data_IF_173164134145
#
_entry.id   IF_173164134145
#
_cell.length_a   1.000
_cell.length_b   1.000
_cell.length_c   1.000
_cell.angle_alpha   90.00
_cell.angle_beta   90.00
_cell.angle_gamma   90.00
#
_symmetry.space_group_name_H-M   'P 1'
#
loop_
_entity.id
_entity.type
_entity.pdbx_description
1 polymer ?
#
# COMPACT_ATOMS: atom_id res chain seq x y z
N UNK A 1 -5.12 27.16 25.60
CA UNK A 1 -4.39 25.65 25.05
C UNK A 1 -5.17 24.73 25.18
N UNK A 2 -6.02 24.44 24.20
CA UNK A 2 -7.30 23.34 23.83
C UNK A 2 -7.24 22.18 23.87
N UNK A 3 -7.97 21.75 24.88
CA UNK A 3 -7.97 20.18 25.55
C UNK A 3 -8.97 19.27 24.91
N UNK A 4 -8.90 18.45 24.30
CA UNK A 4 -9.51 17.10 23.33
C UNK A 4 -9.96 16.67 24.25
N UNK A 5 -10.68 15.69 24.33
CA UNK A 5 -11.71 14.84 24.43
C UNK A 5 -11.91 13.53 24.65
N UNK A 6 -12.11 13.56 23.12
CA UNK A 6 -11.99 12.59 22.16
C UNK A 6 -10.67 12.31 21.30
N UNK A 7 -10.06 11.58 20.88
CA UNK A 7 -9.34 10.84 19.20
C UNK A 7 -10.23 11.38 18.79
N UNK A 8 -11.77 11.39 18.33
CA UNK A 8 -12.57 11.85 16.80
C UNK A 8 -12.48 13.31 16.86
N UNK A 9 -11.99 14.03 18.11
CA UNK A 9 -11.58 15.30 17.78
C UNK A 9 -10.55 15.94 17.31
N UNK A 10 -9.49 15.02 17.15
CA UNK A 10 -8.52 14.82 16.36
C UNK A 10 -8.34 14.78 14.83
N UNK A 11 -9.54 14.23 14.69
CA UNK A 11 -9.98 14.28 12.79
C UNK A 11 -10.42 15.90 12.35
N UNK A 12 -9.54 15.98 11.30
CA UNK A 12 -9.03 17.37 10.49
C UNK A 12 -8.69 18.15 11.13
N UNK A 13 -8.42 19.37 11.02
CA UNK A 13 -7.54 20.66 10.85
C UNK A 13 -6.00 20.08 10.96
N UNK A 14 -5.99 19.31 9.39
CA UNK A 14 -4.49 18.83 9.60
C UNK A 14 -3.71 19.84 8.79
N UNK A 15 -2.58 19.97 8.86
CA UNK A 15 -1.23 20.64 8.45
C UNK A 15 -1.44 20.78 7.08
N UNK A 16 -1.08 21.60 6.47
CA UNK A 16 -0.71 22.54 5.34
C UNK A 16 0.86 23.07 5.08
N UNK A 17 1.58 22.02 4.51
CA UNK A 17 3.10 22.42 3.88
C UNK A 17 2.71 22.33 2.39
N UNK A 18 3.83 23.90 2.06
CA UNK A 18 4.50 23.92 1.39
C UNK A 18 5.85 23.64 0.90
N UNK A 19 6.04 22.80 -0.15
CA UNK A 19 6.72 22.11 -0.70
C UNK A 19 8.26 23.41 -1.26
N UNK A 20 9.55 23.01 -0.66
CA UNK A 20 10.38 23.75 -1.45
C UNK A 20 11.68 22.73 -2.03
N UNK A 21 11.95 21.63 -1.73
CA UNK A 21 13.11 20.96 -2.58
C UNK A 21 12.80 20.15 -3.22
N UNK A 22 11.37 19.56 -3.95
CA UNK A 22 10.83 19.14 -5.19
C UNK A 22 11.04 20.63 -6.40
N UNK A 23 11.24 20.27 -7.68
CA UNK A 23 10.98 20.88 -8.61
C UNK A 23 9.61 21.03 -8.74
N UNK A 24 8.57 21.85 -8.12
CA UNK A 24 7.67 23.00 -8.96
C UNK A 24 7.39 23.77 -10.01
N UNK A 25 8.57 24.10 -10.82
CA UNK A 25 8.17 24.68 -11.51
C UNK A 25 7.95 26.18 -11.00
N UNK A 26 7.39 26.99 -12.32
CA UNK A 26 6.64 28.29 -11.77
C UNK A 26 5.34 28.35 -10.16
N UNK A 27 5.13 26.61 -9.69
CA UNK A 27 4.31 27.20 -9.01
C UNK A 27 4.52 27.06 -7.52
N UNK A 28 3.98 27.40 -6.72
CA UNK A 28 3.48 27.19 -5.02
C UNK A 28 2.72 25.80 -5.09
N UNK A 29 3.43 24.81 -4.59
CA UNK A 29 3.10 23.49 -4.73
C UNK A 29 2.46 23.51 -3.07
N UNK A 30 1.47 23.10 -2.30
CA UNK A 30 1.36 22.76 -1.24
C UNK A 30 0.60 21.09 -0.73
N UNK A 31 1.19 20.89 0.16
CA UNK A 31 0.91 19.60 0.47
C UNK A 31 -0.12 19.02 2.12
N UNK A 32 -1.13 18.67 2.07
CA UNK A 32 -2.06 18.36 3.19
C UNK A 32 -2.32 18.30 3.63
N UNK A 33 -1.79 17.51 5.26
CA UNK A 33 -1.10 16.39 5.79
C UNK A 33 -2.37 15.70 6.02
N UNK A 34 -2.78 14.98 5.31
CA UNK A 34 -4.16 13.65 5.80
C UNK A 34 -3.61 12.60 6.20
N UNK A 35 -2.44 12.47 6.23
CA UNK A 35 -1.87 11.45 6.90
C UNK A 35 -1.99 11.56 8.27
N UNK A 36 -1.67 12.49 8.70
CA UNK A 36 -1.64 13.34 10.38
C UNK A 36 -3.11 12.84 10.98
N UNK A 37 -4.10 12.54 10.21
CA UNK A 37 -5.25 12.30 11.12
C UNK A 37 -5.00 10.76 11.87
N UNK A 38 -5.57 10.77 13.38
CA UNK A 38 -5.64 9.89 14.35
C UNK A 38 -4.90 8.26 14.02
N UNK A 39 -6.25 8.13 12.46
CA UNK A 39 -5.66 6.62 12.31
C UNK A 39 -5.13 6.72 11.12
N UNK A 40 -4.30 8.06 10.71
CA UNK A 40 -3.05 8.02 10.23
C UNK A 40 -3.88 7.96 8.24
N UNK A 41 -4.90 8.33 7.93
CA UNK A 41 -5.42 8.37 6.65
C UNK A 41 -6.78 9.95 6.52
N UNK A 42 -6.84 10.18 5.65
CA UNK A 42 -7.93 11.34 4.44
C UNK A 42 -9.14 10.57 5.13
N UNK A 43 -9.25 9.11 5.22
CA UNK A 43 -10.71 8.85 5.27
C UNK A 43 -10.92 8.23 7.00
N UNK A 44 -10.07 9.23 8.14
CA UNK A 44 -10.98 9.13 9.57
C UNK A 44 -12.19 10.06 9.19
N UNK A 45 -11.68 11.19 8.54
CA UNK A 45 -12.90 12.39 8.42
C UNK A 45 -14.61 11.55 7.43
N UNK A 46 -14.31 10.59 6.39
CA UNK A 46 -15.42 10.49 5.43
C UNK A 46 -15.74 9.24 6.73
N UNK A 47 -15.35 8.40 7.52
CA UNK A 47 -15.95 7.37 8.69
C UNK A 47 -16.61 8.02 9.60
N UNK A 48 -15.71 9.47 10.13
CA UNK A 48 -16.59 9.97 11.18
C UNK A 48 -17.87 10.54 10.76
N UNK A 49 -17.58 11.62 9.59
CA UNK A 49 -18.77 11.40 8.82
C UNK A 49 -20.34 10.65 8.08
N UNK A 50 -19.56 9.89 7.86
CA UNK A 50 -20.48 8.49 7.57
C UNK A 50 -21.63 8.49 8.58
N UNK A 51 -20.54 8.00 10.34
CA UNK A 51 -21.46 7.71 11.31
C UNK A 51 -21.89 8.40 12.16
N UNK A 52 -21.46 9.36 11.82
CA UNK A 52 -22.37 10.94 12.79
C UNK A 52 -23.61 11.11 11.50
N UNK A 53 -23.78 10.78 10.23
CA UNK A 53 -24.99 11.28 9.63
C UNK A 53 -25.85 10.09 9.74
N UNK A 54 -25.40 8.54 10.54
CA UNK A 54 -25.87 7.38 10.49
C UNK A 54 -26.70 7.30 11.74
N UNK A 55 -26.26 8.07 13.11
CA UNK A 55 -26.62 8.50 14.40
C UNK A 55 -27.46 9.96 13.65
N UNK A 56 -27.60 10.20 13.01
CA UNK A 56 -28.12 11.68 13.13
C UNK A 56 -29.59 11.44 12.30
N UNK A 57 -29.65 10.51 11.59
CA UNK A 57 -30.75 9.96 10.68
C UNK A 57 -31.13 8.81 11.66
N UNK A 58 -30.51 8.19 12.49
CA UNK A 58 -31.29 7.40 13.10
C UNK A 58 -31.39 5.65 12.46
N UNK A 59 -30.68 5.75 11.52
CA UNK A 59 -30.19 4.66 10.88
C UNK A 59 -28.96 3.79 11.58
N UNK A 60 -28.23 4.16 12.48
CA UNK A 60 -27.40 3.88 13.21
C UNK A 60 -27.74 3.97 14.71
N UNK A 61 -28.38 2.94 15.62
CA UNK A 61 -28.91 3.10 16.91
C UNK A 61 -27.69 2.76 18.18
N UNK A 62 -27.59 3.18 19.15
CA UNK A 62 -26.59 3.38 20.01
C UNK A 62 -26.12 1.53 20.24
N UNK A 63 -25.06 0.96 20.66
CA UNK A 63 -24.69 -0.41 20.63
C UNK A 63 -24.76 -0.77 19.13
N UNK A 64 -25.70 -0.60 17.71
CA UNK A 64 -25.58 -1.18 16.86
C UNK A 64 -24.00 -1.41 16.15
N UNK A 65 -24.51 -2.12 15.05
CA UNK A 65 -23.59 -3.00 14.38
C UNK A 65 -22.94 -1.84 12.98
N UNK A 66 -21.65 -1.72 12.86
CA UNK A 66 -21.58 -1.00 11.36
C UNK A 66 -21.08 -2.74 10.65
N UNK A 67 -21.02 -2.48 9.11
CA UNK A 67 -21.11 -3.21 8.10
C UNK A 67 -20.54 -2.40 7.03
N UNK A 68 -19.03 -2.59 6.46
CA UNK A 68 -18.38 -2.40 5.41
C UNK A 68 -17.62 -3.14 4.93
N UNK A 69 -17.45 -3.22 3.74
CA UNK A 69 -16.71 -3.83 2.30
C UNK A 69 -15.39 -3.46 2.02
N UNK A 70 -14.48 -3.40 3.22
CA UNK A 70 -13.14 -2.76 3.11
C UNK A 70 -12.30 -3.63 3.70
N UNK A 71 -10.77 -3.50 3.83
CA UNK A 71 -9.60 -3.95 3.72
C UNK A 71 -8.37 -2.56 4.29
N UNK A 72 -9.14 -1.25 3.69
CA UNK A 72 -8.38 -0.09 3.09
C UNK A 72 -8.74 0.92 4.55
N UNK A 73 -8.04 2.18 4.13
CA UNK A 73 -7.88 3.14 4.75
C UNK A 73 -9.46 4.07 5.85
N UNK A 74 -11.08 3.07 4.71
CA UNK A 74 -12.07 3.52 5.61
C UNK A 74 -12.08 2.26 6.29
N UNK A 75 -11.76 1.22 6.37
CA UNK A 75 -11.85 0.40 7.36
C UNK A 75 -11.14 0.54 8.80
N UNK A 76 -10.16 0.84 8.83
CA UNK A 76 -9.44 1.75 9.86
C UNK A 76 -10.05 3.07 10.22
N UNK A 77 -10.07 3.98 9.82
CA UNK A 77 -11.01 5.07 10.09
C UNK A 77 -12.13 4.51 10.85
N UNK A 78 -13.14 3.80 10.43
CA UNK A 78 -14.36 3.04 10.91
C UNK A 78 -14.21 2.38 12.16
N UNK A 79 -13.24 1.63 12.27
CA UNK A 79 -12.73 0.89 13.20
C UNK A 79 -12.54 1.84 14.35
N UNK A 80 -11.30 2.47 14.31
CA UNK A 80 -11.26 3.48 15.26
C UNK A 80 -12.64 4.49 15.99
N UNK A 81 -13.22 4.63 15.16
CA UNK A 81 -14.41 6.00 15.32
C UNK A 81 -15.77 4.59 16.04
N UNK A 82 -15.71 3.50 15.45
CA UNK A 82 -16.83 2.88 16.05
C UNK A 82 -16.39 2.29 17.55
N UNK A 83 -14.86 2.23 17.74
CA UNK A 83 -14.56 1.41 19.13
C UNK A 83 -14.84 2.82 20.07
N UNK A 84 -14.41 4.16 19.75
CA UNK A 84 -14.97 5.01 20.37
C UNK A 84 -16.24 5.25 20.59
N UNK A 85 -17.07 5.41 19.84
CA UNK A 85 -18.58 5.34 19.90
C UNK A 85 -19.32 3.99 20.32
N UNK A 86 -18.72 3.05 20.74
CA UNK A 86 -19.38 2.09 21.48
C UNK A 86 -19.95 0.91 20.49
N UNK A 87 -19.30 0.88 19.11
CA UNK A 87 -20.12 0.28 17.95
C UNK A 87 -19.51 -0.63 17.58
N UNK A 88 -20.28 -1.99 17.41
CA UNK A 88 -19.66 -3.19 16.85
C UNK A 88 -19.20 -3.06 15.22
N UNK A 89 -17.99 -3.58 14.34
CA UNK A 89 -17.91 -3.19 13.48
C UNK A 89 -17.52 -4.74 12.77
N UNK A 90 -17.94 -5.01 11.56
CA UNK A 90 -17.37 -6.04 10.65
C UNK A 90 -16.98 -5.23 9.70
N UNK A 91 -15.83 -5.98 9.50
CA UNK A 91 -15.50 -5.80 8.06
C UNK A 91 -15.40 -6.90 6.75
N UNK A 92 -15.55 -6.91 5.86
CA UNK A 92 -16.06 -8.22 4.92
C UNK A 92 -14.87 -7.26 3.79
N UNK A 93 -14.14 -8.54 3.71
CA UNK A 93 -12.55 -8.04 3.19
C UNK A 93 -12.34 -9.12 2.26
N UNK A 94 -12.10 -9.05 0.90
CA UNK A 94 -10.72 -9.87 -0.47
C UNK A 94 -10.16 -10.98 0.57
N UNK A 95 -9.64 -11.73 0.49
CA UNK A 95 -8.71 -13.17 0.58
C UNK A 95 -7.54 -12.48 0.09
N UNK A 96 -7.18 -11.76 -1.03
CA UNK A 96 -5.66 -11.08 -1.68
C UNK A 96 -5.39 -9.88 -0.72
N UNK A 97 -6.12 -9.51 0.44
CA UNK A 97 -6.05 -8.35 0.96
C UNK A 97 -4.55 -9.17 1.87
N UNK A 98 -3.27 -7.99 2.32
CA UNK A 98 -2.37 -8.11 2.81
C UNK A 98 -3.07 -8.73 4.15
N UNK A 99 -1.47 -9.60 5.10
CA UNK A 99 -2.07 -9.98 5.99
C UNK A 99 -2.02 -9.08 7.64
N UNK A 100 -1.01 -7.91 7.14
CA UNK A 100 -1.07 -6.81 7.87
C UNK A 100 -2.24 -5.87 8.09
N UNK A 101 -2.69 -5.66 7.02
CA UNK A 101 -4.34 -4.82 7.14
C UNK A 101 -5.02 -5.70 8.17
N UNK A 102 -5.08 -6.88 8.02
CA UNK A 102 -6.41 -7.83 8.46
C UNK A 102 -5.79 -8.05 9.88
N UNK A 103 -4.34 -7.78 10.49
CA UNK A 103 -3.81 -7.77 11.89
C UNK A 103 -4.75 -6.65 12.16
N UNK A 104 -3.93 -5.47 11.55
CA UNK A 104 -4.19 -4.09 12.05
C UNK A 104 -5.65 -3.69 12.40
N UNK A 105 -6.84 -4.24 11.28
CA UNK A 105 -8.11 -3.95 11.32
C UNK A 105 -8.52 -5.00 12.84
N UNK A 106 -8.33 -6.45 12.94
CA UNK A 106 -8.33 -7.28 13.97
C UNK A 106 -7.76 -6.70 15.48
N UNK A 107 -6.22 -5.56 15.71
CA UNK A 107 -6.26 -4.82 16.78
C UNK A 107 -6.79 -3.89 17.15
N UNK A 108 -7.57 -3.44 16.30
CA UNK A 108 -8.47 -2.04 16.28
C UNK A 108 -9.99 -2.70 16.86
N UNK A 109 -10.05 -3.78 17.25
CA UNK A 109 -11.18 -4.35 17.61
C UNK A 109 -12.28 -4.45 16.86
N UNK A 110 -11.94 -4.62 15.20
CA UNK A 110 -12.90 -4.81 14.07
C UNK A 110 -12.88 -6.43 14.24
N UNK A 111 -14.33 -6.97 13.59
CA UNK A 111 -14.34 -8.75 13.17
C UNK A 111 -13.75 -8.48 11.63
N UNK A 112 -13.15 -9.12 11.23
CA UNK A 112 -12.88 -9.57 9.81
C UNK A 112 -13.48 -10.45 9.31
N UNK A 113 -14.27 -10.61 8.40
CA UNK A 113 -14.79 -11.61 7.35
C UNK A 113 -14.14 -11.29 6.05
N UNK A 114 -13.51 -12.83 5.33
CA UNK A 114 -13.11 -13.28 4.54
C UNK A 114 -13.98 -13.55 3.55
N UNK A 115 -14.04 -12.99 2.24
CA UNK A 115 -14.41 -13.27 0.97
C UNK A 115 -13.41 -13.43 -0.01
N UNK A 116 -14.64 -14.33 -0.94
CA UNK A 116 -13.32 -14.64 -2.00
C UNK A 116 -12.55 -13.15 -2.96
N UNK A 117 -11.91 -13.19 -3.33
CA UNK A 117 -11.34 -11.91 -4.48
C UNK A 117 -11.24 -12.75 -5.71
N UNK A 118 -11.60 -13.42 -6.60
CA UNK A 118 -11.31 -13.91 -7.70
C UNK A 118 -13.14 -14.40 -7.86
N UNK A 119 -14.04 -13.57 -7.90
CA UNK A 119 -15.61 -13.50 -7.87
C UNK A 119 -16.02 -11.92 -8.50
N UNK A 120 -16.71 -11.87 -9.27
CA UNK A 120 -16.73 -10.23 -9.76
C UNK A 120 -18.41 -9.82 -9.13
N UNK A 121 -19.24 -8.64 -9.26
CA UNK A 121 -20.17 -8.37 -8.83
C UNK A 121 -21.31 -9.66 -9.36
N UNK A 122 -22.46 -9.16 -8.54
CA UNK A 122 -23.46 -10.49 -8.92
C UNK A 122 -23.22 -11.82 -8.37
N UNK A 123 -21.72 -12.21 -8.07
CA UNK A 123 -21.69 -13.27 -7.26
C UNK A 123 -22.11 -13.30 -5.81
N UNK A 124 -22.64 -14.13 -5.11
CA UNK A 124 -22.64 -14.13 -3.44
C UNK A 124 -21.71 -14.10 -2.75
N UNK A 125 -20.71 -14.35 -3.28
CA UNK A 125 -19.65 -14.48 -2.48
C UNK A 125 -18.72 -13.06 -3.28
N UNK A 126 -18.95 -11.83 -3.67
CA UNK A 126 -18.48 -10.69 -3.73
C UNK A 126 -18.68 -9.89 -2.80
N UNK A 127 -17.47 -9.28 -2.25
CA UNK A 127 -17.54 -8.92 -0.69
C UNK A 127 -18.59 -7.71 -0.52
N UNK A 128 -18.54 -7.03 -1.93
CA UNK A 128 -19.21 -5.61 -1.47
C UNK A 128 -21.00 -6.31 -1.38
N UNK A 129 -21.58 -7.34 -1.96
CA UNK A 129 -22.89 -7.92 -2.10
C UNK A 129 -23.16 -8.93 -0.61
N UNK A 130 -21.57 -9.29 -0.61
CA UNK A 130 -21.82 -10.17 1.12
C UNK A 130 -21.87 -9.19 2.08
N UNK A 131 -21.34 -8.08 1.95
CA UNK A 131 -21.50 -7.23 2.97
C UNK A 131 -22.94 -6.37 3.13
N UNK A 132 -23.21 -6.09 1.43
CA UNK A 132 -24.70 -5.54 1.77
C UNK A 132 -25.86 -6.69 2.11
N UNK A 133 -25.56 -8.00 1.69
CA UNK A 133 -26.39 -9.28 2.64
C UNK A 133 -26.12 -9.02 3.59
N UNK A 134 -25.15 -9.34 4.52
CA UNK A 134 -25.02 -9.54 5.89
C UNK A 134 -25.48 -8.40 6.78
N UNK A 135 -25.72 -7.28 6.09
CA UNK A 135 -26.39 -5.89 6.99
C UNK A 135 -27.87 -6.25 6.78
N UNK A 136 -28.36 -6.92 5.67
CA UNK A 136 -29.84 -7.39 5.78
C UNK A 136 -29.93 -8.38 6.87
N UNK A 137 -29.64 -9.12 6.71
CA UNK A 137 -29.64 -10.41 7.61
C UNK A 137 -29.71 -9.91 9.20
N UNK A 138 -28.33 -8.71 9.53
CA UNK A 138 -28.25 -8.99 11.09
C UNK A 138 -28.94 -8.12 11.14
N UNK A 139 -30.14 -8.22 12.65
CA UNK A 139 -31.01 -7.06 12.94
C UNK A 139 -30.18 -6.09 13.28
N UNK A 140 -30.04 -4.39 13.15
CA UNK A 140 -29.67 -3.28 13.85
C UNK A 140 -28.33 -3.31 13.79
N UNK A 141 -27.72 -3.85 12.14
CA UNK A 141 -26.80 -3.37 11.47
C UNK A 141 -26.76 -2.70 10.40
N UNK A 142 -25.82 -2.00 10.03
CA UNK A 142 -25.89 -0.51 8.79
C UNK A 142 -24.97 -0.87 8.53
N UNK A 143 -24.91 -1.15 7.03
CA UNK A 143 -23.92 -1.00 5.71
C UNK A 143 -24.03 0.18 5.67
N UNK A 144 -22.18 0.89 5.41
CA UNK A 144 -22.19 2.35 5.35
C UNK A 144 -21.90 2.61 4.07
N UNK A 145 -21.44 1.71 3.11
CA UNK A 145 -21.58 1.76 1.55
C UNK A 145 -20.68 3.11 1.38
N UNK A 146 -19.51 3.33 1.03
CA UNK A 146 -18.91 4.53 1.26
C UNK A 146 -18.62 4.90 -0.30
N UNK A 147 -19.23 4.12 -0.92
CA UNK A 147 -19.26 4.27 -2.73
C UNK A 147 -20.34 5.16 -2.85
N UNK A 148 -21.59 4.94 -2.50
CA UNK A 148 -23.13 5.52 -2.71
C UNK A 148 -23.29 6.46 -1.18
N UNK A 149 -22.55 6.45 -0.18
CA UNK A 149 -22.90 7.05 1.26
C UNK A 149 -22.83 8.92 0.64
N UNK A 150 -23.85 9.63 0.42
CA UNK A 150 -23.84 11.06 0.77
C UNK A 150 -22.80 11.35 1.78
N UNK A 151 -22.77 11.18 2.98
CA UNK A 151 -22.02 11.41 3.79
C UNK A 151 -20.40 11.50 3.95
N UNK A 152 -20.06 10.57 2.94
CA UNK A 152 -18.52 10.74 2.20
C UNK A 152 -18.35 11.82 1.66
N UNK A 153 -18.94 12.74 0.54
CA UNK A 153 -18.43 14.08 0.11
C UNK A 153 -18.80 15.11 1.22
N UNK A 154 -19.83 14.94 2.14
CA UNK A 154 -20.22 15.52 3.25
C UNK A 154 -18.64 16.00 4.03
N UNK A 155 -18.17 14.98 4.36
CA UNK A 155 -16.96 15.37 5.32
C UNK A 155 -16.04 16.09 4.79
N UNK A 156 -15.91 16.48 2.90
CA UNK A 156 -14.99 17.29 2.60
C UNK A 156 -15.33 18.35 2.20
N UNK A 157 -17.12 18.54 1.95
CA UNK A 157 -17.30 19.39 1.55
C UNK A 157 -17.29 20.88 3.15
N UNK A 158 -17.55 20.02 4.29
CA UNK A 158 -18.16 20.38 5.35
C UNK A 158 -16.49 21.21 6.23
N UNK A 159 -15.75 19.85 5.97
CA UNK A 159 -14.40 20.01 6.63
C UNK A 159 -13.23 20.19 5.80
N UNK A 160 -12.56 19.49 4.77
CA UNK A 160 -11.18 19.77 4.01
C UNK A 160 -11.36 20.79 3.50
N UNK A 161 -12.58 20.91 2.57
CA UNK A 161 -12.84 22.18 1.46
C UNK A 161 -12.43 23.85 2.06
N UNK A 162 -13.33 23.56 3.25
CA UNK A 162 -12.99 25.16 4.30
C UNK A 162 -11.74 25.39 5.09
N UNK A 163 -11.03 24.39 5.51
CA UNK A 163 -9.97 24.41 5.79
C UNK A 163 -8.76 24.59 5.13
N UNK A 164 -8.72 24.30 3.82
CA UNK A 164 -7.88 24.42 2.44
C UNK A 164 -7.90 25.69 2.33
N UNK A 165 -9.60 26.77 2.24
CA UNK A 165 -9.21 27.78 1.67
C UNK A 165 -8.88 28.80 2.85
N UNK A 166 -9.47 28.62 4.10
CA UNK A 166 -8.51 29.27 5.47
C UNK A 166 -7.50 28.92 5.30
N UNK A 167 -7.02 28.23 4.79
CA UNK A 167 -4.89 28.07 5.21
C UNK A 167 -4.52 28.50 4.46
N UNK A 168 -5.19 29.19 3.10
CA UNK A 168 -4.46 29.63 1.98
C UNK A 168 -4.85 31.13 1.54
N UNK A 169 -5.98 31.36 2.43
CA UNK A 169 -6.47 33.00 2.52
C UNK A 169 -6.98 33.09 1.23
N UNK A 170 -8.21 31.95 0.72
CA UNK A 170 -8.93 32.25 -0.06
C UNK A 170 -8.37 32.08 -1.89
N UNK A 171 -6.87 31.73 -1.81
CA UNK A 171 -6.22 32.06 -2.61
C UNK A 171 -5.45 30.56 -3.54
N UNK A 172 -6.85 29.39 -3.94
CA UNK A 172 -6.14 28.62 -4.61
C UNK A 172 -6.36 28.57 -6.30
N UNK A 173 -5.51 28.35 -7.04
CA UNK A 173 -5.72 28.21 -8.50
C UNK A 173 -6.51 27.03 -8.92
N UNK A 174 -5.42 25.71 -8.11
CA UNK A 174 -5.76 24.32 -8.73
C UNK A 174 -5.63 23.24 -7.37
N UNK A 175 -6.37 22.35 -7.50
CA UNK A 175 -6.55 20.88 -6.79
C UNK A 175 -6.25 20.02 -7.32
N UNK A 176 -4.94 19.30 -7.25
CA UNK A 176 -4.84 17.90 -7.64
C UNK A 176 -5.34 16.88 -6.73
N UNK A 177 -5.87 16.11 -7.29
CA UNK A 177 -6.68 15.15 -6.29
C UNK A 177 -6.96 13.59 -6.95
N UNK A 178 -6.63 12.57 -6.28
CA UNK A 178 -6.93 11.25 -6.80
C UNK A 178 -8.06 10.25 -6.34
N UNK A 179 -9.24 9.71 -7.37
CA UNK A 179 -10.63 9.23 -6.96
C UNK A 179 -10.25 7.89 -6.59
N UNK A 180 -10.78 7.67 -5.36
CA UNK A 180 -11.22 6.03 -5.22
C UNK A 180 -12.54 6.11 -4.78
N UNK A 181 -12.94 6.16 -4.15
CA UNK A 181 -14.83 6.14 -3.85
C UNK A 181 -15.16 7.44 -4.24
N UNK A 182 -14.35 8.42 -4.90
CA UNK A 182 -15.03 9.60 -5.54
C UNK A 182 -15.17 10.70 -4.48
N UNK A 183 -15.69 10.73 -3.05
CA UNK A 183 -16.51 11.55 -2.07
C UNK A 183 -15.34 12.97 -1.82
N UNK A 184 -13.85 12.63 -1.87
CA UNK A 184 -12.98 13.96 -1.78
C UNK A 184 -13.20 14.62 -2.80
N UNK A 185 -13.08 14.28 -4.21
CA UNK A 185 -13.57 15.36 -5.42
C UNK A 185 -14.82 15.40 -5.05
N UNK A 186 -15.68 14.70 -4.76
CA UNK A 186 -17.28 15.54 -4.80
C UNK A 186 -17.53 16.97 -3.75
N UNK A 187 -17.24 16.37 -2.51
CA UNK A 187 -17.06 17.40 -1.47
C UNK A 187 -16.68 18.32 -1.96
N UNK A 188 -15.01 18.33 -2.69
CA UNK A 188 -14.47 19.64 -2.31
C UNK A 188 -15.10 20.51 -3.97
N UNK A 189 -15.59 19.98 -4.99
CA UNK A 189 -16.34 20.46 -6.07
C UNK A 189 -17.53 21.06 -5.66
N UNK A 190 -17.95 20.34 -4.69
CA UNK A 190 -19.50 20.96 -4.38
C UNK A 190 -18.93 22.67 -3.28
N UNK A 191 -18.03 22.15 -2.58
CA UNK A 191 -18.31 23.60 -1.93
C UNK A 191 -16.92 24.78 -2.55
N UNK A 192 -16.30 24.33 -3.51
CA UNK A 192 -15.36 24.99 -4.24
C UNK A 192 -16.29 25.82 -5.03
N UNK A 193 -17.10 25.17 -5.87
CA UNK A 193 -18.10 25.77 -6.64
C UNK A 193 -18.81 27.38 -5.90
N UNK A 194 -19.41 26.95 -5.23
CA UNK A 194 -20.03 27.87 -4.21
C UNK A 194 -18.54 29.63 -4.11
N UNK A 195 -17.59 28.84 -3.30
CA UNK A 195 -16.54 30.02 -2.46
C UNK A 195 -15.71 30.35 -3.74
N UNK A 196 -15.54 29.44 -4.99
CA UNK A 196 -13.91 29.81 -5.45
C UNK A 196 -14.53 29.14 -6.83
N UNK A 197 -15.27 29.74 -7.57
CA UNK A 197 -15.17 28.83 -9.09
C UNK A 197 -14.01 28.97 -10.08
N UNK A 198 -13.44 29.41 -9.89
CA UNK A 198 -12.04 29.48 -10.68
C UNK A 198 -11.19 28.81 -10.39
N UNK A 199 -11.09 28.15 -9.28
CA UNK A 199 -10.37 26.84 -8.69
C UNK A 199 -10.88 25.40 -9.88
N UNK A 200 -9.17 25.06 -10.44
CA UNK A 200 -9.37 24.16 -11.35
C UNK A 200 -9.01 22.77 -10.37
N UNK A 201 -10.42 21.97 -10.72
CA UNK A 201 -9.61 20.38 -10.18
C UNK A 201 -8.53 19.67 -11.34
N UNK A 202 -8.04 18.96 -10.82
CA UNK A 202 -7.02 18.01 -11.35
C UNK A 202 -6.95 16.58 -10.74
N UNK A 203 -7.09 15.65 -12.01
CA UNK A 203 -7.34 14.22 -11.72
C UNK A 203 -5.71 14.12 -11.96
N UNK A 204 -5.72 12.85 -10.49
CA UNK A 204 -4.27 12.13 -10.55
C UNK A 204 -4.30 10.63 -10.43
N UNK A 205 -3.96 9.90 -11.63
CA UNK A 205 -4.70 8.58 -11.97
C UNK A 205 -3.98 7.57 -12.56
N UNK A 206 -3.52 6.84 -10.97
CA UNK A 206 -2.88 5.51 -11.94
C UNK A 206 -3.05 4.54 -13.13
N UNK A 207 -1.68 4.22 -13.73
CA UNK A 207 -1.75 4.10 -14.77
C UNK A 207 -2.28 2.41 -14.67
N UNK A 208 -3.45 2.47 -15.53
CA UNK A 208 -4.33 1.12 -15.36
C UNK A 208 -5.93 1.68 -15.34
N UNK A 209 -6.04 2.36 -14.61
CA UNK A 209 -7.35 3.25 -14.05
C UNK A 209 -8.08 3.88 -15.06
N UNK A 210 -9.41 3.89 -14.92
CA UNK A 210 -10.23 3.73 -16.08
C UNK A 210 -10.86 5.72 -16.07
N UNK A 211 -10.47 6.04 -15.11
CA UNK A 211 -10.72 7.63 -14.94
C UNK A 211 -10.21 8.87 -15.73
N UNK A 212 -9.33 8.52 -15.96
CA UNK A 212 -8.10 9.30 -17.03
C UNK A 212 -8.55 9.50 -18.30
N UNK A 213 -9.35 8.27 -18.76
CA UNK A 213 -9.73 7.76 -20.06
C UNK A 213 -11.16 8.50 -20.25
N UNK A 214 -12.29 8.57 -18.79
CA UNK A 214 -13.26 9.34 -18.77
C UNK A 214 -13.07 10.74 -18.99
N UNK A 215 -11.73 11.43 -18.09
CA UNK A 215 -11.59 12.57 -18.42
C UNK A 215 -11.19 13.32 -19.92
N UNK A 216 -10.37 13.09 -20.43
CA UNK A 216 -10.14 13.02 -21.64
C UNK A 216 -10.47 12.71 -22.86
N UNK A 217 -11.42 11.63 -22.63
CA UNK A 217 -12.06 11.07 -23.67
C UNK A 217 -13.64 11.09 -23.50
N UNK A 218 -14.40 11.07 -22.73
CA UNK A 218 -15.37 11.19 -22.56
C UNK A 218 -16.02 9.21 -22.47
N UNK A 219 -15.11 8.37 -22.68
CA UNK A 219 -14.77 6.63 -22.71
C UNK A 219 -14.32 6.27 -22.50
N UNK A 220 -14.04 5.03 -21.86
CA UNK A 220 -12.91 4.30 -21.24
C UNK A 220 -12.98 3.05 -21.89
N UNK A 221 -12.25 2.10 -21.62
CA UNK A 221 -11.87 0.52 -21.89
C UNK A 221 -11.58 -0.36 -20.78
N UNK A 222 -11.71 -1.71 -20.99
CA UNK A 222 -11.16 -2.33 -20.00
C UNK A 222 -9.64 -1.93 -18.70
N UNK A 223 -10.15 -2.15 -17.91
CA UNK A 223 -8.91 -1.53 -16.77
C UNK A 223 -7.82 -2.60 -16.65
N UNK A 224 -7.04 -1.46 -16.31
CA UNK A 224 -5.36 -2.65 -16.06
C UNK A 224 -5.10 -2.76 -14.96
N UNK A 225 -4.22 -3.41 -14.46
CA UNK A 225 -3.47 -3.11 -12.67
C UNK A 225 -2.44 -2.60 -12.84
N UNK A 226 -2.49 -2.25 -11.48
CA UNK A 226 -1.46 -1.42 -10.37
C UNK A 226 -1.59 -1.46 -9.24
N UNK A 227 -0.28 -1.22 -8.79
CA UNK A 227 0.19 -1.15 -7.74
C UNK A 227 0.00 -0.09 -6.19
N UNK A 228 -0.34 0.79 -7.15
CA UNK A 228 -0.98 1.84 -5.56
C UNK A 228 -1.84 1.61 -5.40
N UNK A 229 -1.80 1.42 -4.30
CA UNK A 229 -3.26 1.52 -3.15
C UNK A 229 -4.17 2.59 -2.50
N UNK A 230 -5.76 2.68 -2.98
CA UNK A 230 -6.46 3.11 -2.53
C UNK A 230 -7.06 4.32 -3.67
N UNK A 231 -6.50 4.76 -4.58
CA UNK A 231 -6.78 5.14 -6.20
C UNK A 231 -7.31 4.88 -7.30
N UNK A 232 -7.69 4.80 -7.99
CA UNK A 232 -8.03 4.37 -9.57
C UNK A 232 -8.92 3.13 -9.22
N UNK A 233 -10.01 3.22 -10.53
CA UNK A 233 -11.34 2.56 -10.05
C UNK A 233 -11.13 1.50 -12.07
N UNK A 234 -12.35 0.87 -11.80
CA UNK A 234 -12.72 -0.20 -13.23
C UNK A 234 -14.04 0.38 -13.55
N UNK A 235 -14.65 1.81 -13.10
CA UNK A 235 -15.55 2.35 -13.46
C UNK A 235 -15.19 3.70 -12.63
N UNK A 236 -16.86 4.75 -13.29
CA UNK A 236 -16.82 5.96 -12.61
C UNK A 236 -17.89 5.59 -11.40
N UNK A 237 -16.92 6.29 -10.16
CA UNK A 237 -17.62 6.36 -8.90
C UNK A 237 -19.04 7.43 -9.01
N UNK A 238 -19.92 7.28 -8.33
CA UNK A 238 -21.48 8.26 -8.63
C UNK A 238 -21.05 9.81 -7.85
N UNK A 239 -20.14 9.74 -6.53
CA UNK A 239 -20.17 10.52 -6.10
C UNK A 239 -18.51 11.24 -6.40
N UNK A 240 -18.04 11.35 -7.25
CA UNK A 240 -16.80 11.24 -7.80
C UNK A 240 -16.85 12.69 -8.64
N UNK A 241 -18.13 12.93 -9.71
CA UNK A 241 -18.78 14.18 -9.98
C UNK A 241 -17.78 14.47 -11.35
N UNK A 242 -17.04 13.89 -12.04
CA UNK A 242 -16.18 13.43 -12.73
C UNK A 242 -16.07 14.22 -13.87
N UNK A 243 -17.21 14.56 -14.43
CA UNK A 243 -17.42 16.35 -15.31
C UNK A 243 -16.63 17.03 -15.02
N UNK A 244 -16.84 17.62 -13.86
CA UNK A 244 -16.10 18.67 -13.20
C UNK A 244 -14.61 18.71 -13.19
N UNK A 245 -14.01 17.80 -13.37
CA UNK A 245 -12.24 17.84 -13.54
C UNK A 245 -11.98 18.52 -15.24
N UNK A 246 -10.92 19.41 -15.31
CA UNK A 246 -10.52 19.73 -16.33
C UNK A 246 -9.33 18.99 -17.02
N UNK A 247 -8.57 18.40 -16.08
CA UNK A 247 -7.34 17.52 -17.01
C UNK A 247 -6.61 16.19 -15.95
N UNK A 248 -6.71 15.50 -16.53
CA UNK A 248 -5.87 14.23 -15.95
C UNK A 248 -4.74 14.17 -16.06
N UNK A 249 -4.16 13.59 -15.18
CA UNK A 249 -2.17 12.82 -15.39
C UNK A 249 -2.70 11.63 -14.86
N UNK A 250 -2.14 10.75 -15.67
CA UNK A 250 -1.88 9.60 -15.57
C UNK A 250 -0.26 8.83 -15.35
N UNK A 251 -0.09 8.05 -14.00
CA UNK A 251 1.14 8.38 -13.50
C UNK A 251 1.23 6.31 -12.93
N UNK A 252 2.43 6.62 -13.92
CA UNK A 252 3.14 4.45 -13.63
C UNK A 252 3.26 3.89 -12.12
N UNK A 253 3.12 2.92 -11.51
CA UNK A 253 3.50 2.46 -10.16
C UNK A 253 5.37 3.26 -10.06
N UNK A 254 5.88 3.05 -10.82
CA UNK A 254 7.45 3.79 -10.69
C UNK A 254 7.69 5.01 -10.31
N UNK A 255 7.07 5.74 -11.10
CA UNK A 255 6.76 7.42 -10.92
C UNK A 255 6.14 7.78 -9.54
N UNK A 256 4.65 7.03 -9.28
CA UNK A 256 4.14 6.88 -8.20
C UNK A 256 5.31 6.95 -6.71
N UNK A 257 5.50 5.40 -6.91
CA UNK A 257 6.49 5.30 -5.66
C UNK A 257 8.04 6.03 -5.44
N UNK A 258 8.68 6.30 -6.65
CA UNK A 258 9.46 7.09 -6.43
C UNK A 258 9.60 8.28 -6.28
N UNK A 259 8.40 9.02 -6.95
CA UNK A 259 8.10 10.48 -5.79
C UNK A 259 8.04 10.23 -4.52
N UNK A 260 6.69 9.40 -3.88
CA UNK A 260 6.69 9.20 -2.62
C UNK A 260 7.86 9.10 -2.01
N UNK A 261 9.02 8.47 -2.48
CA UNK A 261 10.32 7.69 -1.67
C UNK A 261 11.26 9.74 -1.54
N UNK A 262 11.30 9.92 -3.05
CA UNK A 262 11.54 11.60 -2.83
C UNK A 262 11.29 12.61 -1.71
N UNK A 263 9.72 12.40 -1.75
CA UNK A 263 9.27 13.28 -0.62
C UNK A 263 9.42 12.76 0.77
N UNK A 264 10.00 11.79 0.98
CA UNK A 264 10.45 11.15 2.65
C UNK A 264 12.10 12.01 2.54
N UNK A 265 12.37 11.43 1.55
CA UNK A 265 14.26 12.40 1.44
C UNK A 265 14.44 13.03 1.66
N UNK A 266 13.45 13.96 0.85
CA UNK A 266 14.10 15.28 0.46
C UNK A 266 13.03 16.37 1.70
N UNK A 267 11.84 16.38 1.78
CA UNK A 267 10.71 16.96 2.65
C UNK A 267 10.89 15.76 3.72
N UNK A 268 11.15 15.25 4.34
CA UNK A 268 11.41 14.17 5.15
C UNK A 268 9.29 13.72 5.58
N UNK A 269 8.74 13.74 4.56
CA UNK A 269 6.85 13.74 4.99
C UNK A 269 6.79 11.76 4.70
N UNK A 270 6.97 11.13 5.66
CA UNK A 270 6.18 9.78 5.36
C UNK A 270 4.58 9.79 4.71
N UNK A 271 4.44 10.03 3.94
CA UNK A 271 3.19 9.33 3.06
C UNK A 271 3.24 8.12 2.08
N UNK A 272 1.93 7.97 2.12
CA UNK A 272 1.94 6.32 1.21
C UNK A 272 1.85 6.80 -0.13
N UNK A 273 1.24 5.29 -0.69
CA UNK A 273 1.16 5.17 -2.33
C UNK A 273 0.61 6.44 -3.17
N UNK A 274 -0.71 6.23 -2.41
CA UNK A 274 -1.85 7.38 -3.51
C UNK A 274 -1.07 8.47 -3.89
N UNK A 275 -0.37 8.80 -2.27
CA UNK A 275 0.12 10.28 -2.00
C UNK A 275 1.33 10.73 -3.21
N UNK A 276 2.27 9.74 -3.37
CA UNK A 276 3.02 9.54 -4.53
C UNK A 276 2.66 9.65 -6.13
N UNK A 277 1.38 9.28 -6.43
CA UNK A 277 0.48 9.03 -7.34
C UNK A 277 0.19 11.34 -7.49
N UNK A 278 -0.16 11.23 -6.81
CA UNK A 278 -0.73 12.83 -6.12
C UNK A 278 0.41 13.80 -6.37
N UNK A 279 1.19 13.78 -5.68
CA UNK A 279 2.34 14.39 -5.88
C UNK A 279 3.07 14.52 -7.20
N UNK A 280 2.81 13.14 -7.73
CA UNK A 280 3.55 13.25 -8.88
C UNK A 280 2.80 13.85 -10.49
N UNK A 281 1.41 13.82 -10.30
CA UNK A 281 0.55 14.08 -10.91
C UNK A 281 0.84 16.15 -11.03
N UNK A 282 1.18 16.18 -9.69
CA UNK A 282 0.88 17.50 -8.74
C UNK A 282 2.43 18.46 -9.82
N UNK A 283 3.31 17.53 -9.60
CA UNK A 283 5.31 18.45 -9.96
C UNK A 283 4.72 18.41 -11.82
N UNK A 284 4.28 17.11 -12.29
CA UNK A 284 4.01 17.74 -13.22
C UNK A 284 2.84 18.68 -14.25
N UNK A 285 1.71 18.67 -14.12
CA UNK A 285 0.98 19.93 -13.78
C UNK A 285 1.42 21.34 -13.70
N UNK A 286 2.13 21.36 -12.53
CA UNK A 286 3.25 22.60 -12.21
C UNK A 286 3.79 23.01 -13.19
N UNK A 287 4.81 22.02 -13.59
CA UNK A 287 6.21 22.26 -14.19
C UNK A 287 5.67 22.41 -15.99
N UNK A 288 4.43 21.76 -16.26
CA UNK A 288 3.51 22.55 -17.11
C UNK A 288 2.56 24.09 -17.29
N UNK A 289 3.18 24.55 -16.04
CA UNK A 289 2.60 26.08 -16.24
C UNK A 289 3.61 27.05 -16.42
N UNK A 290 2.75 28.12 -17.36
CA UNK A 290 4.49 29.67 -17.98
C UNK A 290 3.65 30.23 -16.83
N UNK A 291 2.50 30.27 -15.51
CA UNK A 291 2.66 31.57 -14.96
C UNK A 291 2.81 31.02 -13.44
N UNK A 292 3.13 31.79 -12.19
CA UNK A 292 3.00 31.25 -11.14
C UNK A 292 1.47 30.95 -10.45
N UNK A 293 1.28 29.66 -9.96
CA UNK A 293 0.29 29.32 -9.33
C UNK A 293 0.18 28.97 -7.95
N UNK A 294 -0.77 28.82 -7.09
CA UNK A 294 -0.77 28.23 -5.61
C UNK A 294 -1.88 26.53 -6.01
N UNK A 295 -1.07 25.80 -6.06
CA UNK A 295 -1.64 24.34 -6.17
C UNK A 295 -1.89 23.31 -4.98
N UNK A 296 -2.79 22.94 -4.88
CA UNK A 296 -2.97 21.94 -3.27
C UNK A 296 -2.68 20.02 -4.06
N UNK A 297 -2.35 19.61 -3.44
CA UNK A 297 -2.67 18.40 -3.12
C UNK A 297 -2.29 17.73 -2.12
N UNK A 298 -2.71 16.32 -1.53
CA UNK A 298 -2.61 15.64 -0.65
C UNK A 298 -1.67 14.28 -0.11
N UNK A 299 -1.10 14.51 1.09
CA UNK A 299 -0.42 13.15 1.99
C UNK A 299 -1.73 12.36 2.22
N UNK A 300 -2.47 11.68 1.65
CA UNK A 300 -3.99 11.10 1.99
C UNK A 300 -3.83 10.09 3.18
N UNK A 301 -2.18 8.98 3.24
CA UNK A 301 -2.24 8.41 4.39
C UNK A 301 -0.56 8.58 4.85
N UNK A 302 -0.44 7.95 5.84
CA UNK A 302 0.91 7.60 6.26
C UNK A 302 1.85 6.23 6.01
N UNK A 303 2.53 6.73 5.17
CA UNK A 303 3.78 5.68 4.71
C UNK A 303 4.04 4.26 5.37
N UNK A 304 4.18 4.81 6.91
CA UNK A 304 4.25 3.38 7.68
C UNK A 304 3.40 1.92 7.25
N UNK A 305 2.42 2.11 6.65
CA UNK A 305 2.00 0.47 5.70
C UNK A 305 2.43 0.36 4.73
N UNK A 306 3.60 0.96 4.25
CA UNK A 306 3.98 0.70 3.05
C UNK A 306 5.67 0.56 3.17
N UNK A 307 5.96 0.03 4.28
CA UNK A 307 7.57 0.30 4.84
C UNK A 307 7.89 -1.75 4.11
N UNK A 308 7.52 -2.60 4.08
CA UNK A 308 7.44 -3.52 3.77
C UNK A 308 7.32 -3.62 2.13
N UNK A 309 6.49 -2.80 1.41
CA UNK A 309 6.57 -2.84 -0.14
C UNK A 309 7.55 -1.44 -0.47
N UNK A 310 6.34 -0.12 -0.90
CA UNK A 310 7.46 0.70 -1.76
C UNK A 310 8.75 1.36 -1.06
N UNK A 311 8.61 0.66 0.11
CA UNK A 311 9.96 1.45 0.90
C UNK A 311 10.70 0.65 1.08
N UNK A 312 10.68 -0.43 0.42
CA UNK A 312 11.40 -1.87 0.72
C UNK A 312 12.09 -1.95 -0.62
N UNK A 313 13.58 -1.75 -0.81
CA UNK A 313 14.28 -2.16 -1.95
C UNK A 313 13.97 -3.54 -2.93
N UNK A 314 14.15 -4.22 -1.75
CA UNK A 314 13.98 -6.09 -2.54
C UNK A 314 12.51 -6.48 -2.88
N UNK A 315 11.37 -5.77 -2.38
CA UNK A 315 10.11 -5.36 -2.98
C UNK A 315 9.73 -4.63 -4.42
N UNK A 316 10.68 -3.38 -3.97
CA UNK A 316 10.63 -2.81 -5.59
C UNK A 316 11.29 -3.17 -6.29
N UNK A 317 12.21 -3.92 -6.54
CA UNK A 317 13.03 -4.88 -7.51
C UNK A 317 12.55 -5.75 -8.04
N UNK A 318 11.91 -6.76 -6.96
CA UNK A 318 10.78 -7.90 -7.33
C UNK A 318 9.77 -7.35 -8.12
N UNK A 319 9.52 -5.88 -7.79
CA UNK A 319 7.56 -5.34 -8.70
C UNK A 319 8.59 -4.85 -9.90
N UNK A 320 9.77 -4.96 -10.58
CA UNK A 320 10.24 -4.46 -11.65
C UNK A 320 10.78 -3.13 -11.82
N UNK A 321 10.28 -2.26 -10.32
CA UNK A 321 9.97 -1.04 -10.46
C UNK A 321 11.66 -0.02 -9.84
N UNK A 322 12.66 -0.84 -9.57
CA UNK A 322 13.75 -0.42 -9.78
C UNK A 322 14.75 -1.62 -10.18
N UNK A 323 16.11 -1.35 -10.44
CA UNK A 323 16.75 -2.76 -11.28
C UNK A 323 18.00 -2.22 -10.73
N UNK A 324 19.06 -3.08 -10.55
CA UNK A 324 20.35 -3.37 -10.52
C UNK A 324 20.84 -2.91 -11.74
N UNK A 325 22.08 -2.56 -12.12
CA UNK A 325 23.04 -2.77 -12.97
C UNK A 325 23.16 -4.30 -13.46
N UNK A 326 22.52 -4.66 -14.78
CA UNK A 326 23.16 -5.56 -15.21
C UNK A 326 24.32 -6.22 -15.75
N UNK A 327 25.16 -7.56 -14.89
CA UNK A 327 25.58 -7.88 -15.19
C UNK A 327 26.11 -8.59 -16.54
N UNK A 328 24.97 -9.03 -16.98
CA UNK A 328 24.73 -10.13 -17.63
C UNK A 328 24.94 -11.60 -17.38
N UNK A 329 24.66 -11.98 -16.04
CA UNK A 329 25.55 -13.38 -15.43
C UNK A 329 24.11 -13.63 -14.39
N UNK A 330 24.68 -15.00 -13.82
CA UNK A 330 23.62 -15.44 -12.88
C UNK A 330 23.54 -14.40 -11.56
N UNK A 331 24.47 -13.80 -10.84
CA UNK A 331 24.06 -12.30 -10.10
C UNK A 331 22.91 -11.86 -10.79
N UNK A 332 22.46 -11.76 -11.38
CA UNK A 332 21.37 -10.81 -11.86
C UNK A 332 20.19 -11.31 -11.10
N UNK A 333 19.68 -12.84 -10.92
CA UNK A 333 18.94 -12.99 -10.40
C UNK A 333 19.16 -13.29 -8.60
N UNK A 334 19.78 -13.35 -7.87
CA UNK A 334 20.23 -13.08 -6.83
C UNK A 334 18.67 -11.88 -6.29
N UNK A 335 17.67 -12.10 -5.69
CA UNK A 335 17.07 -11.22 -4.74
C UNK A 335 17.63 -10.92 -3.64
N UNK A 336 18.54 -11.39 -2.65
CA UNK A 336 18.98 -11.00 -1.66
C UNK A 336 20.19 -11.39 -1.68
N UNK A 337 20.93 -10.21 -1.86
CA UNK A 337 22.43 -9.91 -2.46
C UNK A 337 23.64 -10.05 -0.51
N UNK A 338 24.33 -11.23 -0.56
CA UNK A 338 25.18 -11.02 0.42
C UNK A 338 25.88 -9.90 0.33
N UNK A 339 26.74 -9.67 -0.53
CA UNK A 339 27.66 -8.10 -0.53
C UNK A 339 26.89 -6.57 -0.55
N UNK A 340 25.26 -7.08 -0.54
CA UNK A 340 24.70 -5.61 -0.25
C UNK A 340 23.62 -5.62 1.06
N UNK A 341 24.69 -6.72 2.03
CA UNK A 341 23.77 -6.87 3.22
C UNK A 341 22.53 -7.48 3.40
N UNK A 342 21.91 -8.01 2.59
CA UNK A 342 20.50 -8.37 2.37
C UNK A 342 20.25 -9.91 2.60
N UNK A 343 21.43 -10.81 2.40
CA UNK A 343 21.30 -12.49 2.54
C UNK A 343 20.87 -12.16 4.11
N UNK A 344 19.65 -13.30 4.44
CA UNK A 344 19.62 -14.09 5.56
C UNK A 344 20.56 -15.23 5.69
N UNK A 345 21.39 -15.25 6.69
CA UNK A 345 22.56 -16.36 6.93
C UNK A 345 22.32 -16.80 8.09
N UNK A 346 22.58 -18.02 8.82
CA UNK A 346 23.07 -18.79 9.88
C UNK A 346 24.36 -18.87 10.06
N UNK A 347 24.91 -18.81 11.88
CA UNK A 347 26.00 -19.23 12.15
C UNK A 347 26.24 -20.95 12.44
N UNK A 348 27.27 -22.04 12.09
CA UNK A 348 27.05 -22.86 12.56
C UNK A 348 26.77 -23.37 14.04
N UNK A 349 27.07 -22.52 15.37
CA UNK A 349 26.88 -22.47 16.68
C UNK A 349 25.22 -22.27 16.84
N UNK A 350 24.39 -21.36 16.11
CA UNK A 350 23.00 -21.08 16.23
C UNK A 350 22.45 -22.13 16.01
N UNK A 351 21.43 -21.99 17.29
CA UNK A 351 20.22 -23.00 17.43
C UNK A 351 19.39 -23.11 16.33
N UNK A 352 18.48 -24.61 16.41
CA UNK A 352 17.90 -24.88 15.47
C UNK A 352 16.97 -23.84 15.83
N UNK A 353 15.84 -23.61 16.94
CA UNK A 353 15.15 -22.51 17.27
C UNK A 353 15.57 -21.30 15.90
N UNK A 354 16.81 -21.04 16.98
CA UNK A 354 16.66 -19.54 15.87
C UNK A 354 16.77 -19.67 14.76
N UNK A 355 17.32 -20.29 13.93
CA UNK A 355 17.44 -21.03 12.49
C UNK A 355 15.45 -20.50 12.12
N UNK A 356 14.73 -21.41 12.99
CA UNK A 356 13.58 -21.61 12.56
C UNK A 356 13.21 -20.09 12.55
N UNK A 357 13.29 -19.10 13.88
CA UNK A 357 12.51 -18.27 13.98
C UNK A 357 13.22 -17.12 13.07
N UNK A 358 14.16 -17.17 12.41
CA UNK A 358 14.55 -16.48 11.26
C UNK A 358 14.04 -16.88 9.46
N UNK A 359 13.77 -18.10 9.20
CA UNK A 359 12.91 -18.68 8.10
C UNK A 359 11.38 -17.92 8.64
N UNK A 360 10.77 -17.68 9.70
CA UNK A 360 9.58 -17.47 10.17
C UNK A 360 9.58 -15.64 10.13
N UNK A 361 10.50 -14.84 10.13
CA UNK A 361 10.23 -13.90 10.30
C UNK A 361 11.10 -12.90 9.03
N UNK A 362 11.82 -14.00 8.29
CA UNK A 362 11.69 -13.53 6.81
C UNK A 362 10.88 -14.09 5.57
N UNK A 363 10.35 -14.96 6.25
CA UNK A 363 9.45 -15.95 5.19
C UNK A 363 9.90 -16.75 3.94
N UNK A 364 11.16 -17.32 4.90
CA UNK A 364 12.19 -17.86 3.72
C UNK A 364 12.12 -19.57 4.05
N UNK A 365 12.73 -20.71 3.26
CA UNK A 365 12.36 -21.94 3.66
C UNK A 365 13.49 -22.34 3.34
N UNK A 366 15.21 -21.30 3.50
CA UNK A 366 16.65 -21.90 3.76
C UNK A 366 17.43 -21.08 3.47
N UNK A 367 18.44 -21.43 4.64
CA UNK A 367 19.70 -20.09 4.67
C UNK A 367 20.90 -20.73 4.67
N UNK A 368 21.85 -19.71 4.07
CA UNK A 368 22.69 -20.33 3.82
C UNK A 368 23.69 -20.29 5.55
N UNK A 369 24.70 -21.42 5.51
CA UNK A 369 25.26 -21.26 7.02
C UNK A 369 26.85 -20.96 6.60
N UNK A 370 26.90 -19.91 7.41
CA UNK A 370 28.55 -18.62 6.84
C UNK A 370 29.16 -19.45 8.04
N UNK A 371 30.41 -19.35 7.99
CA UNK A 371 31.38 -19.24 9.38
C UNK A 371 33.16 -18.47 8.28
N UNK A 372 33.54 -17.46 9.06
CA UNK A 372 34.24 -16.76 8.40
C UNK A 372 33.97 -16.15 7.10
N UNK A 373 32.67 -15.77 7.02
CA UNK A 373 32.67 -14.99 5.54
C UNK A 373 32.38 -16.30 4.54
N UNK A 374 32.47 -17.88 4.80
CA UNK A 374 32.39 -18.72 3.51
C UNK A 374 31.48 -19.91 4.14
N UNK A 375 30.62 -19.79 2.81
CA UNK A 375 29.90 -20.99 3.06
C UNK A 375 30.05 -22.20 3.56
N UNK A 376 29.64 -22.37 4.51
CA UNK A 376 30.09 -23.97 4.79
C UNK A 376 28.61 -24.93 5.15
N UNK A 377 27.57 -24.74 5.03
CA UNK A 377 26.62 -25.39 4.70
C UNK A 377 25.63 -24.77 4.29
N UNK A 378 24.13 -25.30 4.24
CA UNK A 378 23.13 -24.94 3.85
C UNK A 378 21.80 -25.44 5.04
N UNK A 379 21.02 -24.67 5.68
CA UNK A 379 19.81 -25.27 6.20
C UNK A 379 18.74 -24.93 5.76
N UNK A 380 17.64 -25.90 5.59
CA UNK A 380 16.26 -25.92 5.27
C UNK A 380 15.39 -26.15 5.99
N UNK A 381 13.80 -26.34 6.10
CA UNK A 381 12.58 -26.75 6.80
C UNK A 381 12.79 -28.38 7.21
N UNK A 382 13.07 -29.01 6.16
CA UNK A 382 13.40 -30.28 5.89
C UNK A 382 14.34 -30.43 6.62
N UNK A 383 15.35 -30.37 6.62
CA UNK A 383 16.65 -30.66 7.65
C UNK A 383 16.21 -30.02 9.67
N UNK A 384 15.42 -29.19 9.35
CA UNK A 384 14.94 -28.65 10.81
C UNK A 384 13.88 -29.75 11.27
N UNK A 385 13.25 -29.95 10.49
CA UNK A 385 11.90 -31.07 10.45
C UNK A 385 12.48 -32.72 10.78
N UNK A 386 13.53 -33.26 9.94
CA UNK A 386 13.96 -34.39 10.27
C UNK A 386 14.66 -34.57 11.72
N UNK A 387 15.63 -33.38 12.48
CA UNK A 387 16.62 -33.66 13.04
C UNK A 387 15.69 -33.50 14.79
N UNK A 388 14.87 -32.41 14.17
CA UNK A 388 13.77 -32.51 15.31
C UNK A 388 13.11 -33.06 15.63
N UNK A 389 12.40 -33.93 15.21
CA UNK A 389 12.03 -35.20 15.18
C UNK A 389 10.31 -35.55 16.11
N UNK A 390 10.04 -34.10 16.34
CA UNK A 390 9.20 -33.71 17.35
C UNK A 390 8.97 -33.66 18.82
N UNK A 391 10.89 -33.84 19.15
CA UNK A 391 11.75 -34.01 20.33
C UNK A 391 11.83 -32.09 20.72
N UNK A 392 11.30 -31.74 21.62
CA UNK A 392 11.71 -30.29 22.53
C UNK A 392 13.38 -29.88 22.56
N UNK A 393 13.45 -30.50 23.20
CA UNK A 393 14.95 -30.62 23.44
C UNK A 393 15.82 -30.19 22.37
N UNK A 394 15.95 -31.20 20.93
CA UNK A 394 16.23 -30.87 19.91
C UNK A 394 16.27 -29.32 18.99
N UNK A 395 15.54 -28.51 19.60
CA UNK A 395 15.73 -27.33 18.99
C UNK A 395 16.92 -26.26 19.46
N UNK A 396 17.17 -27.28 20.84
CA UNK A 396 18.75 -26.47 20.98
C UNK A 396 19.94 -26.88 20.60
N UNK A 397 20.08 -27.54 19.58
CA UNK A 397 20.94 -27.99 19.00
C UNK A 397 21.59 -27.15 18.24
N UNK A 398 22.85 -27.15 17.91
CA UNK A 398 23.59 -26.54 17.15
C UNK A 398 23.09 -26.34 15.60
N UNK A 399 22.63 -26.01 14.64
CA UNK A 399 23.21 -25.43 13.01
C UNK A 399 23.83 -26.96 12.35
N UNK A 400 24.88 -26.97 13.25
CA UNK A 400 26.27 -27.92 12.35
C UNK A 400 25.63 -29.33 12.35
N UNK A 401 24.46 -29.72 13.00
CA UNK A 401 24.15 -30.95 13.55
C UNK A 401 23.09 -31.53 12.41
N UNK A 402 22.15 -30.44 11.31
CA UNK A 402 21.53 -30.67 11.05
C UNK A 402 21.65 -30.15 9.51
N UNK A 403 22.20 -29.24 9.22
CA UNK A 403 22.68 -28.85 8.01
C UNK A 403 23.03 -29.47 6.98
N UNK A 404 22.96 -29.64 5.69
CA UNK A 404 23.54 -29.99 4.46
C UNK A 404 25.00 -29.52 4.31
N UNK A 405 25.89 -30.29 4.23
CA UNK A 405 27.22 -29.84 3.70
C UNK A 405 27.52 -29.66 2.53
N UNK A 406 26.46 -30.73 1.84
CA UNK A 406 26.83 -30.81 -0.14
C UNK A 406 25.99 -29.79 -0.42
N UNK A 407 26.51 -28.73 -0.33
CA UNK A 407 26.29 -27.57 -0.74
C UNK A 407 26.73 -27.24 -2.81
N UNK A 408 26.04 -27.11 -3.69
CA UNK A 408 25.57 -27.04 -4.92
C UNK A 408 26.39 -25.78 -5.02
N UNK A 409 27.54 -25.15 -5.36
CA UNK A 409 27.97 -23.75 -6.38
C UNK A 409 28.11 -23.48 -7.68
N UNK A 410 27.62 -22.55 -7.46
CA UNK A 410 27.54 -22.18 -9.47
C UNK A 410 28.68 -20.99 -9.35
N UNK A 411 29.57 -20.83 -10.09
CA UNK A 411 30.49 -19.55 -10.31
C UNK A 411 28.82 -18.59 -11.18
N UNK A 412 29.30 -17.17 -10.70
CA UNK A 412 28.30 -16.07 -11.41
C UNK A 412 28.37 -16.05 -12.85
N UNK A 413 29.17 -16.72 -13.80
CA UNK A 413 29.20 -16.66 -14.67
C UNK A 413 29.38 -17.89 -15.54
N UNK A 414 28.39 -18.99 -15.04
CA UNK A 414 28.04 -20.08 -15.30
C UNK A 414 26.73 -20.06 -16.28
N UNK A 415 26.18 -20.94 -17.34
CA UNK A 415 25.10 -20.72 -18.10
C UNK A 415 23.54 -20.41 -16.84
N UNK A 416 22.99 -20.32 -17.27
CA UNK A 416 21.63 -20.42 -16.83
C UNK A 416 20.70 -21.49 -16.88
N UNK A 417 21.09 -22.44 -17.65
CA UNK A 417 20.79 -23.67 -18.22
C UNK A 417 21.61 -25.12 -16.53
N UNK A 418 22.66 -23.98 -15.70
CA UNK A 418 22.86 -25.22 -14.79
C UNK A 418 22.26 -24.71 -13.41
N UNK A 419 21.44 -23.45 -13.47
CA UNK A 419 20.02 -23.54 -12.67
C UNK A 419 19.32 -24.60 -12.95
N UNK A 420 18.94 -25.15 -14.01
CA UNK A 420 17.95 -26.08 -14.19
C UNK A 420 18.54 -27.39 -13.38
N UNK A 421 19.38 -27.83 -13.76
CA UNK A 421 19.71 -28.78 -13.17
C UNK A 421 20.01 -28.89 -11.71
N UNK A 422 20.02 -27.44 -11.27
CA UNK A 422 20.24 -27.75 -9.31
C UNK A 422 18.67 -28.04 -9.05
N UNK A 423 17.87 -27.15 -9.65
CA UNK A 423 16.70 -27.23 -9.61
C UNK A 423 16.08 -28.56 -9.64
N UNK A 424 16.02 -29.38 -10.66
CA UNK A 424 15.48 -30.46 -11.36
C UNK A 424 15.52 -31.81 -10.17
N UNK A 425 16.74 -31.48 -9.06
CA UNK A 425 17.11 -32.06 -7.68
C UNK A 425 16.34 -31.66 -6.39
N UNK A 426 15.52 -30.60 -6.56
CA UNK A 426 14.25 -29.74 -5.48
C UNK A 426 15.96 -28.51 -5.00
N UNK A 427 17.11 -28.57 -5.05
CA UNK A 427 17.81 -27.99 -4.33
C UNK A 427 17.72 -26.33 -4.80
N UNK A 428 18.98 -25.62 -4.06
CA UNK A 428 18.59 -23.59 -4.66
C UNK A 428 20.33 -23.89 -4.46
N UNK A 429 20.39 -22.66 -5.72
CA UNK A 429 22.25 -22.32 -6.22
C UNK A 429 22.66 -21.56 -5.16
N UNK A 430 23.92 -22.21 -4.69
CA UNK A 430 24.95 -20.84 -4.17
C UNK A 430 25.77 -20.52 -4.85
N UNK A 431 25.71 -18.82 -5.13
CA UNK A 431 26.24 -18.50 -6.38
C UNK A 431 27.43 -17.58 -5.84
N UNK A 432 28.72 -17.98 -6.42
CA UNK A 432 30.02 -17.35 -5.84
C UNK A 432 30.16 -16.74 -6.87
N UNK A 433 31.23 -15.52 -7.08
CA UNK A 433 32.18 -14.92 -7.51
C UNK A 433 33.36 -15.37 -7.17
N UNK A 434 34.32 -16.46 -7.72
CA UNK A 434 35.35 -17.43 -7.34
C UNK A 434 35.25 -18.09 -6.01
N UNK A 435 35.72 -17.45 -4.88
CA UNK A 435 35.72 -18.19 -3.59
C UNK A 435 34.23 -16.76 -2.84
N UNK A 436 33.85 -16.03 -3.20
CA UNK A 436 32.84 -14.90 -2.79
C UNK A 436 31.71 -15.63 -2.65
N UNK A 437 30.92 -15.63 -1.74
CA UNK A 437 29.65 -16.63 -1.50
C UNK A 437 28.97 -14.59 -2.17
N UNK A 438 27.80 -14.79 -3.22
CA UNK A 438 26.95 -13.64 -3.33
C UNK A 438 25.46 -13.29 -2.89
N UNK A 439 25.23 -14.72 -2.75
CA UNK A 439 23.60 -15.09 -2.43
C UNK A 439 23.20 -16.50 -2.94
N UNK A 440 21.83 -16.81 -3.01
CA UNK A 440 21.01 -17.84 -3.36
C UNK A 440 20.31 -17.32 -4.71
N UNK A 441 20.41 -18.18 -5.05
CA UNK A 441 18.71 -18.10 -6.02
C UNK A 441 18.02 -19.58 -6.14
N UNK A 442 16.71 -19.01 -6.06
CA UNK A 442 15.58 -20.01 -5.70
C UNK A 442 15.08 -20.09 -7.23
N UNK A 443 13.77 -20.79 -7.47
CA UNK A 443 13.17 -20.71 -8.72
C UNK A 443 12.35 -19.75 -8.67
N UNK A 444 11.74 -19.08 -7.18
CA UNK A 444 11.02 -18.37 -7.50
C UNK A 444 11.66 -16.52 -7.58
N UNK A 445 12.80 -16.65 -7.93
CA UNK A 445 13.77 -15.52 -8.07
C UNK A 445 14.08 -15.58 -9.56
N UNK A 446 14.72 -16.60 -10.17
CA UNK A 446 14.06 -16.64 -12.04
C UNK A 446 13.03 -16.32 -12.02
N UNK A 447 11.66 -16.59 -11.84
CA UNK A 447 10.61 -16.83 -12.28
C UNK A 447 9.92 -15.03 -12.22
N UNK A 448 10.52 -14.74 -11.22
CA UNK A 448 10.39 -13.07 -10.69
C UNK A 448 11.35 -11.96 -11.84
N UNK A 449 12.59 -12.58 -12.61
CA UNK A 449 13.53 -11.99 -13.24
C UNK A 449 13.19 -12.34 -14.81
N UNK A 450 12.34 -13.29 -14.74
CA UNK A 450 11.86 -13.52 -16.40
C UNK A 450 10.31 -12.71 -16.60
N UNK A 451 9.40 -12.41 -15.25
CA UNK A 451 8.54 -11.58 -14.98
C UNK A 451 8.86 -10.29 -16.14
N UNK A 452 9.62 -10.09 -15.30
CA UNK A 452 10.17 -8.24 -14.78
C UNK A 452 10.57 -8.14 -16.60
N UNK A 453 11.59 -9.04 -17.39
CA UNK A 453 11.72 -9.02 -18.60
C UNK A 453 10.52 -8.20 -19.67
N UNK A 454 9.60 -9.42 -18.98
CA UNK A 454 8.58 -9.40 -20.38
C UNK A 454 7.63 -7.68 -20.17
N UNK A 455 8.15 -7.19 -18.94
CA UNK A 455 6.88 -5.65 -18.57
C UNK A 455 7.85 -4.41 -18.91
N UNK A 456 9.64 -5.02 -19.60
CA UNK A 456 10.28 -4.06 -20.31
C UNK A 456 10.25 -4.06 -21.19
#
# INVERSE_FOLDING_TARGET
MTIYHSVTELIGRTPLIQLHKLDTGPCSLFLKLENQNPGGSIKDRVALSMINEAERTGQLQPGGTIIEATAGNTGLGLALIAAQKGYSLILVVPDKMSREKIFHLRALGAQVVLTRSDVNKGHPAYYQDYAQRLANELPGAFYIDQFNNEANPLAHRTTTAPELYEQLDGRIDAIVVGVGSGGTLGGLQAWFAEHSPHTEFVLADPAGSVLADQVETGRYHDAGSWLVEGIGEDFIPPLAHIEGVNRAWRITDREAFTTARDLLKTEGILAGSSSGTLLAAALKYCQAQTSPKRVVTFACDSGNKYLSKMFNDDWMRQQGLISRPQAGDLSDYIALRHDEGATVTAAPDDTLSAVLARMRLYDISQLPVLENGKVVGIIDEWDLLRHIGGDGERFALPVTAAMTRQVEFLDKRAPESALHAIFDRGLVAVINDNDRFLGLITRSDVLTAWRNRLQQ
#
